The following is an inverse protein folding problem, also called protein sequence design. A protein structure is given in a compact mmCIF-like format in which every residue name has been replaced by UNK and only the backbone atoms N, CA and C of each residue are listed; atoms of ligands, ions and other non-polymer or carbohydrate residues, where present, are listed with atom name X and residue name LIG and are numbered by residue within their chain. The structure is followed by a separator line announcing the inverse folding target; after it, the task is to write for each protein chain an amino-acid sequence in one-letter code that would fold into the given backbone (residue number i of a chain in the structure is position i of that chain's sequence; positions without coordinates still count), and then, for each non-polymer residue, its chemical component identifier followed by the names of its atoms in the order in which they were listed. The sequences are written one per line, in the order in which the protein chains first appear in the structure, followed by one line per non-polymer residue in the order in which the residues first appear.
data_IF_832395769044
#
_entry.id   IF_832395769044
#
_cell.length_a   1.000
_cell.length_b   1.000
_cell.length_c   1.000
_cell.angle_alpha   90.00
_cell.angle_beta   90.00
_cell.angle_gamma   90.00
#
_symmetry.space_group_name_H-M   'P 1'
#
loop_
_entity.id
_entity.type
_entity.pdbx_description
1 polymer ?
#
# COMPACT_ATOMS: atom_id res chain seq x y z
N UNK A 1 0.07 -17.86 12.10
CA UNK A 1 -0.76 -17.93 10.77
C UNK A 1 -0.15 -18.62 9.62
N UNK A 2 -1.03 -19.50 8.98
CA UNK A 2 -0.04 -19.70 7.30
C UNK A 2 0.03 -19.38 6.08
N UNK A 3 0.95 -20.29 5.41
CA UNK A 3 1.29 -19.61 4.20
C UNK A 3 0.44 -19.62 2.86
N UNK A 4 -1.11 -20.02 2.94
CA UNK A 4 -1.95 -20.35 2.28
C UNK A 4 -2.81 -18.68 2.66
N UNK A 5 -2.81 -18.56 3.88
CA UNK A 5 -3.70 -17.10 4.37
C UNK A 5 -2.58 -15.81 4.11
N UNK A 6 -1.51 -15.93 4.35
CA UNK A 6 -0.24 -15.05 3.92
C UNK A 6 -0.60 -14.41 2.32
N UNK A 7 -0.62 -15.35 1.38
CA UNK A 7 -1.00 -15.62 -0.17
C UNK A 7 -2.41 -15.07 -0.29
N UNK A 8 -3.52 -15.05 0.20
CA UNK A 8 -4.69 -14.81 0.46
C UNK A 8 -5.01 -13.20 1.08
N UNK A 9 -3.68 -13.05 1.81
CA UNK A 9 -3.77 -11.62 2.19
C UNK A 9 -3.39 -10.85 1.21
N UNK A 10 -2.00 -11.00 0.51
CA UNK A 10 -1.07 -10.41 -0.37
C UNK A 10 -1.92 -10.20 -1.77
N UNK A 11 -2.68 -11.35 -1.93
CA UNK A 11 -3.70 -11.42 -3.38
C UNK A 11 -4.79 -10.17 -3.09
N UNK A 12 -5.31 -10.07 -1.97
CA UNK A 12 -6.40 -9.29 -1.16
C UNK A 12 -5.62 -7.62 -1.48
N UNK A 13 -4.52 -7.53 -0.91
CA UNK A 13 -4.08 -6.07 -1.07
C UNK A 13 -3.06 -5.58 -2.22
N UNK A 14 -2.88 -6.43 -3.02
CA UNK A 14 -2.95 -6.59 -5.01
C UNK A 14 -4.33 -6.13 -6.01
N UNK A 15 -5.38 -6.71 -5.27
CA UNK A 15 -6.74 -6.23 -6.03
C UNK A 15 -6.95 -4.89 -5.23
N UNK A 16 -7.00 -4.40 -4.16
CA UNK A 16 -7.35 -3.14 -3.69
C UNK A 16 -6.82 -1.79 -4.34
N UNK A 17 -5.12 -2.50 -4.41
CA UNK A 17 -4.07 -1.22 -4.65
C UNK A 17 -4.71 -1.23 -6.32
N UNK A 18 -4.61 -2.09 -6.95
CA UNK A 18 -5.04 -2.31 -8.42
C UNK A 18 -6.72 -1.25 -8.38
N UNK A 19 -7.22 -1.60 -7.79
CA UNK A 19 -8.96 -0.97 -7.66
C UNK A 19 -8.31 0.64 -7.40
N UNK A 20 -7.84 1.39 -6.48
CA UNK A 20 -7.27 2.74 -6.45
C UNK A 20 -6.56 2.92 -7.34
N UNK A 21 -5.56 1.93 -7.97
CA UNK A 21 -5.33 2.66 -9.57
C UNK A 21 -5.77 2.68 -10.44
N UNK A 22 -7.06 2.12 -10.68
CA UNK A 22 -7.72 1.89 -11.86
C UNK A 22 -8.12 3.06 -13.01
N UNK A 23 -8.27 4.21 -12.51
CA UNK A 23 -8.73 5.15 -12.80
C UNK A 23 -7.56 5.77 -13.86
N UNK A 24 -6.51 5.77 -13.00
CA UNK A 24 -4.67 6.55 -13.38
C UNK A 24 -4.43 5.18 -14.45
N UNK A 25 -4.68 3.88 -14.43
CA UNK A 25 -4.09 3.25 -15.58
C UNK A 25 -5.00 3.46 -16.42
N UNK A 26 -6.16 3.30 -16.51
CA UNK A 26 -6.84 4.07 -17.87
C UNK A 26 -6.71 5.09 -18.63
N UNK A 27 -5.71 5.96 -17.96
CA UNK A 27 -5.53 7.50 -18.62
C UNK A 27 -4.48 7.26 -18.87
N UNK A 28 -3.41 6.31 -18.27
CA UNK A 28 -2.03 6.19 -18.66
C UNK A 28 -2.25 5.24 -20.13
N UNK A 29 -2.98 4.67 -20.30
CA UNK A 29 -3.46 3.22 -21.24
C UNK A 29 -3.79 3.95 -22.22
N UNK A 30 -4.79 5.60 -22.36
CA UNK A 30 -5.23 6.03 -23.68
C UNK A 30 -4.19 6.58 -23.79
N UNK A 31 -3.00 7.46 -23.35
CA UNK A 31 -1.67 7.68 -23.78
C UNK A 31 -0.90 6.65 -24.20
N UNK A 32 -1.06 5.62 -24.66
CA UNK A 32 -0.24 4.62 -24.98
C UNK A 32 0.36 3.75 -24.44
N UNK A 33 0.70 3.87 -22.94
CA UNK A 33 1.56 3.09 -21.89
C UNK A 33 0.78 2.19 -21.60
N UNK A 34 1.79 0.91 -22.02
CA UNK A 34 1.16 -0.85 -21.90
C UNK A 34 1.30 -1.03 -20.43
N UNK A 35 2.20 -0.16 -20.03
CA UNK A 35 2.63 -0.99 -18.59
C UNK A 35 3.31 0.22 -17.42
N UNK A 36 3.28 -0.25 -16.17
CA UNK A 36 3.62 0.94 -15.09
C UNK A 36 5.34 1.53 -15.07
N UNK A 37 5.92 0.42 -15.74
CA UNK A 37 7.22 0.55 -16.29
C UNK A 37 7.45 1.65 -17.31
N UNK A 38 6.70 1.61 -18.16
CA UNK A 38 6.81 2.72 -19.65
C UNK A 38 6.20 3.94 -18.99
N UNK A 39 5.39 4.12 -18.11
CA UNK A 39 4.64 5.32 -17.62
C UNK A 39 6.20 6.06 -17.01
N UNK A 40 6.02 7.63 -17.75
CA UNK A 40 7.39 8.46 -17.36
C UNK A 40 7.60 8.59 -16.12
N UNK A 41 8.86 8.65 -15.55
CA UNK A 41 9.17 8.39 -14.11
C UNK A 41 10.50 8.69 -13.62
N UNK A 42 11.03 9.24 -12.31
CA UNK A 42 12.27 8.97 -12.26
C UNK A 42 12.55 7.63 -12.37
N UNK A 43 13.96 6.92 -12.47
CA UNK A 43 14.63 5.76 -12.16
C UNK A 43 15.15 5.88 -11.35
N UNK A 44 14.67 4.70 -10.57
CA UNK A 44 15.65 4.02 -9.08
C UNK A 44 16.34 2.71 -9.74
N UNK A 45 17.39 2.42 -9.33
CA UNK A 45 18.31 1.21 -9.72
C UNK A 45 17.81 0.74 -11.00
N UNK A 46 17.88 1.35 -11.88
CA UNK A 46 17.17 0.96 -14.18
C UNK A 46 15.84 0.90 -13.54
N UNK A 47 15.13 0.94 -12.54
CA UNK A 47 13.62 0.23 -12.60
C UNK A 47 12.57 1.90 -12.54
N UNK A 48 11.74 2.09 -13.08
CA UNK A 48 10.67 3.16 -12.58
C UNK A 48 10.06 2.84 -11.05
N UNK A 49 10.39 3.89 -10.97
CA UNK A 49 9.95 4.59 -8.88
C UNK A 49 9.03 3.82 -8.74
N UNK A 50 8.13 4.19 -10.06
CA UNK A 50 6.40 3.54 -9.33
C UNK A 50 5.98 2.40 -9.08
N UNK A 51 6.90 1.46 -10.01
CA UNK A 51 7.26 0.18 -9.19
C UNK A 51 7.45 -0.14 -8.28
N UNK A 52 8.50 0.67 -7.58
CA UNK A 52 8.91 0.63 -6.22
C UNK A 52 7.78 1.18 -5.14
N UNK A 53 6.83 1.84 -5.49
CA UNK A 53 5.68 2.45 -4.96
C UNK A 53 4.56 1.59 -5.06
N UNK A 54 4.09 1.16 -6.22
CA UNK A 54 3.21 0.19 -6.26
C UNK A 54 3.58 -0.86 -5.22
N UNK A 55 4.81 -1.59 -5.21
CA UNK A 55 5.20 -2.46 -3.79
C UNK A 55 5.11 -2.34 -3.19
N UNK A 56 5.26 -1.17 -2.21
CA UNK A 56 5.33 -0.36 -1.11
C UNK A 56 3.96 -0.22 -0.59
N UNK A 57 3.01 -0.15 -1.33
CA UNK A 57 1.19 0.51 -1.15
C UNK A 57 1.07 -1.14 -0.92
N UNK A 58 1.36 -2.31 -1.77
CA UNK A 58 0.76 -3.73 -1.75
C UNK A 58 1.29 -4.20 -0.45
N UNK A 59 3.00 -3.60 0.11
CA UNK A 59 3.47 -4.37 1.46
C UNK A 59 2.89 -3.66 2.59
N UNK A 60 2.47 -2.13 2.70
CA UNK A 60 1.90 -1.99 3.84
C UNK A 60 0.15 -2.11 4.04
N UNK A 61 -0.44 -2.39 2.71
CA UNK A 61 -1.91 -2.90 2.77
C UNK A 61 -1.75 -4.65 3.62
N UNK A 62 -1.43 -4.93 2.86
CA UNK A 62 -0.89 -6.58 3.31
C UNK A 62 -0.49 -6.74 5.37
N UNK A 63 0.61 -5.76 5.30
CA UNK A 63 0.62 -5.12 6.77
C UNK A 63 -0.04 -5.00 7.97
N UNK A 64 -0.85 -3.77 7.39
CA UNK A 64 -1.76 -3.47 8.19
C UNK A 64 -2.92 -4.75 8.16
N UNK A 65 -3.34 -5.51 7.54
CA UNK A 65 -4.01 -6.04 7.89
C UNK A 65 -3.65 -7.89 8.72
N UNK A 66 -2.87 -7.43 8.25
CA UNK A 66 -2.07 -9.02 9.62
C UNK A 66 -1.96 -8.35 10.46
N UNK A 67 -1.50 -6.98 10.99
CA UNK A 67 -1.60 -6.79 12.08
C UNK A 67 -3.40 -6.64 12.98
N UNK A 68 -3.74 -6.05 12.06
CA UNK A 68 -4.86 -5.94 12.35
C UNK A 68 -6.01 -7.62 12.94
N UNK A 69 -5.51 -8.69 12.03
CA UNK A 69 -5.93 -9.92 12.11
C UNK A 69 -5.15 -10.78 13.32
N UNK A 70 -4.01 -10.49 13.73
CA UNK A 70 -3.70 -10.78 14.83
C UNK A 70 -3.64 -9.98 16.30
N UNK A 71 -4.41 -9.15 16.34
CA UNK A 71 -5.22 -8.59 17.38
C UNK A 71 -6.38 -8.77 17.85
N UNK A 72 -6.92 -9.16 16.23
CA UNK A 72 -8.04 -9.79 16.53
C UNK A 72 -8.08 -11.94 17.23
N UNK A 73 -6.86 -11.79 17.52
CA UNK A 73 -6.89 -13.62 17.67
C UNK A 73 -6.35 -13.55 19.20
N UNK A 74 -5.19 -12.77 19.79
CA UNK A 74 -4.78 -12.73 20.66
C UNK A 74 -5.62 -11.71 21.93
N UNK A 75 -6.74 -12.02 22.46
CA UNK A 75 -7.25 -11.23 23.46
C UNK A 75 -6.81 -11.11 24.64
N UNK A 76 -5.73 -11.57 25.23
CA UNK A 76 -5.08 -11.79 26.85
C UNK A 76 -4.62 -10.60 27.12
N UNK A 77 -4.75 -10.29 28.35
CA UNK A 77 -4.21 -8.79 29.17
C UNK A 77 -3.19 -8.43 28.61
N UNK A 78 -1.91 -9.63 28.24
CA UNK A 78 -0.91 -8.77 27.78
C UNK A 78 -1.29 -8.77 26.00
N UNK A 79 -2.03 -9.37 25.62
CA UNK A 79 -2.33 -9.18 24.10
C UNK A 79 -2.85 -7.73 23.84
N UNK A 80 -3.62 -7.38 24.67
CA UNK A 80 -4.36 -5.88 24.98
C UNK A 80 -3.44 -4.87 24.49
N UNK A 81 -2.47 -4.69 25.64
CA UNK A 81 -1.83 -3.97 25.24
C UNK A 81 -0.52 -3.94 23.97
N UNK A 82 -0.14 -5.27 23.75
CA UNK A 82 0.07 -5.42 22.73
C UNK A 82 -0.72 -5.61 21.21
N UNK A 83 -2.11 -5.21 21.72
CA UNK A 83 -2.67 -5.17 20.20
C UNK A 83 -3.00 -3.33 19.89
N UNK A 84 -3.13 -2.82 21.28
CA UNK A 84 -3.16 -1.27 20.93
C UNK A 84 -1.72 -0.48 20.28
N UNK A 85 -0.25 -1.72 20.62
CA UNK A 85 0.48 -0.90 20.14
C UNK A 85 0.63 -1.40 18.09
N UNK A 86 -0.04 -2.60 17.83
CA UNK A 86 -0.63 -3.04 16.80
C UNK A 86 -1.71 -2.48 16.22
N UNK A 87 -2.21 -1.77 16.38
CA UNK A 87 -3.64 -0.81 16.14
C UNK A 87 -2.84 0.12 15.75
N UNK A 88 -1.95 1.02 16.64
CA UNK A 88 -1.73 2.31 16.17
C UNK A 88 -0.25 1.71 15.02
N UNK A 89 0.52 1.22 14.77
CA UNK A 89 1.43 0.52 13.75
C UNK A 89 0.52 0.07 12.75
N UNK A 90 -0.97 0.18 12.72
CA UNK A 90 -1.80 -0.72 11.40
C UNK A 90 -1.87 0.78 10.85
N UNK A 91 -2.97 1.80 11.62
CA UNK A 91 -2.77 2.89 11.48
C UNK A 91 -1.99 3.66 10.46
N UNK A 92 -0.67 3.85 10.88
CA UNK A 92 0.49 4.76 10.07
C UNK A 92 0.71 3.46 8.86
N UNK A 93 0.81 2.24 8.84
CA UNK A 93 0.66 1.42 7.68
C UNK A 93 -0.65 2.05 6.60
N UNK A 94 -1.61 2.08 6.86
CA UNK A 94 -2.67 2.36 6.37
C UNK A 94 -2.09 3.83 5.11
N UNK A 95 -1.59 4.75 6.70
CA UNK A 95 -1.33 5.93 5.82
C UNK A 95 -0.53 6.04 4.87
N UNK A 96 0.24 4.96 5.36
CA UNK A 96 1.57 4.41 4.03
C UNK A 96 1.47 4.13 2.67
N UNK A 97 0.41 3.40 2.99
CA UNK A 97 -0.53 2.76 1.74
C UNK A 97 -1.02 3.82 1.06
N UNK A 98 -1.53 4.04 1.45
CA UNK A 98 -2.25 5.92 0.62
C UNK A 98 -0.98 6.48 -0.10
N UNK A 99 -0.21 6.74 0.76
CA UNK A 99 1.00 7.56 0.25
C UNK A 99 1.94 6.83 -0.81
N UNK A 100 2.16 5.81 -0.43
CA UNK A 100 2.70 5.19 -2.19
C UNK A 100 1.97 5.00 -3.10
N UNK A 101 0.29 5.08 -2.82
CA UNK A 101 -0.69 4.69 -3.92
C UNK A 101 -0.70 6.11 -4.77
N UNK A 102 -0.68 7.27 -3.80
CA UNK A 102 -0.50 8.51 -4.44
C UNK A 102 0.82 9.20 -5.28
N UNK A 103 1.59 8.84 -4.68
CA UNK A 103 2.88 8.66 -5.25
C UNK A 103 2.74 7.57 -6.78
N UNK A 104 2.26 6.23 -7.31
CA UNK A 104 2.42 6.15 -8.01
C UNK A 104 1.73 6.88 -9.37
N UNK A 105 0.67 7.77 -8.93
CA UNK A 105 -0.47 8.61 -9.78
C UNK A 105 0.34 10.23 -10.16
N UNK A 106 1.47 10.38 -9.22
CA UNK A 106 1.98 11.67 -8.97
C UNK A 106 0.85 12.69 -8.68
N UNK A 107 -0.28 11.91 -7.83
CA UNK A 107 -0.86 13.37 -7.70
C UNK A 107 0.00 13.66 -6.05
N UNK A 108 -0.30 15.26 -6.39
CA UNK A 108 0.48 16.08 -5.67
C UNK A 108 -0.31 15.95 -3.51
N UNK A 109 1.28 15.89 -3.14
CA UNK A 109 0.46 15.89 -1.69
C UNK A 109 0.06 16.85 -1.60
N UNK A 110 -0.80 17.58 -0.38
CA UNK A 110 -1.12 18.80 0.02
C UNK A 110 0.03 18.96 1.21
N UNK A 111 1.28 19.51 0.98
CA UNK A 111 1.71 20.11 1.66
C UNK A 111 0.95 21.33 1.82
N UNK A 112 0.14 21.40 2.95
CA UNK A 112 0.07 22.31 3.94
C UNK A 112 1.01 23.26 4.51
N UNK A 113 1.63 23.83 3.85
CA UNK A 113 1.98 24.91 4.08
C UNK A 113 1.63 26.11 5.00
N UNK A 114 1.69 25.79 6.48
CA UNK A 114 1.03 26.14 7.71
C UNK A 114 2.00 28.05 7.10
N UNK A 115 1.45 29.01 6.55
CA UNK A 115 1.38 30.36 6.61
C UNK A 115 1.26 30.82 8.11
#
# INVERSE_FOLDING_TARGET
MTQQRLKQVVLTAISEVNAELYDFRNRQQMQGWRTLAEVPAEMLDGKSERIRHYHNAVFCWARAVLNERYQDYDATVSGVKRGEELAEASGDLWRDARWAISRVQDTPHCTVELI
#
